data_IF_513152825329
#
_entry.id   IF_513152825329
#
_cell.length_a   1.000
_cell.length_b   1.000
_cell.length_c   1.000
_cell.angle_alpha   90.00
_cell.angle_beta   90.00
_cell.angle_gamma   90.00
#
_symmetry.space_group_name_H-M   'P 1'
#
loop_
_entity.id
_entity.type
_entity.pdbx_description
1 polymer ?
#
# COMPACT_ATOMS: atom_id res chain seq x y z
N UNK A 1 17.93 -17.29 -4.71
CA UNK A 1 17.91 -16.51 -3.81
C UNK A 1 16.59 -15.86 -3.26
N UNK A 2 15.97 -16.01 -2.32
CA UNK A 2 14.21 -15.61 -1.95
C UNK A 2 14.92 -14.23 -1.52
N UNK A 3 14.39 -12.88 -2.08
CA UNK A 3 14.89 -11.58 -1.34
C UNK A 3 13.90 -11.21 -0.55
N UNK A 4 13.68 -12.53 0.75
CA UNK A 4 13.69 -11.84 1.88
C UNK A 4 13.88 -11.10 2.71
N UNK A 5 13.02 -10.04 3.20
CA UNK A 5 13.14 -8.59 3.79
C UNK A 5 13.68 -7.04 2.94
N UNK A 6 13.33 -7.54 1.51
CA UNK A 6 13.74 -6.34 0.80
C UNK A 6 11.80 -6.21 -0.21
N UNK A 7 11.99 -4.99 0.06
CA UNK A 7 10.85 -4.72 -1.44
C UNK A 7 11.26 -5.26 -2.96
N UNK A 8 10.79 -5.91 -4.01
CA UNK A 8 10.86 -6.18 -5.32
C UNK A 8 10.46 -4.95 -5.73
N UNK A 9 11.17 -4.79 -6.78
CA UNK A 9 10.85 -3.59 -7.38
C UNK A 9 10.58 -3.99 -8.84
N UNK A 10 9.57 -3.57 -10.02
CA UNK A 10 9.73 -3.59 -11.56
C UNK A 10 11.43 -2.58 -11.79
N UNK A 11 12.02 -2.98 -13.29
CA UNK A 11 12.89 -2.06 -13.51
C UNK A 11 12.33 -0.57 -13.79
N UNK A 12 11.24 -0.38 -13.96
CA UNK A 12 10.60 0.73 -14.67
C UNK A 12 10.02 1.82 -13.27
N UNK A 13 10.17 1.20 -12.26
CA UNK A 13 9.58 1.71 -10.58
C UNK A 13 10.34 1.82 -9.41
N UNK A 14 11.86 0.81 -10.15
CA UNK A 14 12.98 1.45 -9.36
C UNK A 14 12.74 2.70 -8.94
N UNK A 15 13.06 3.41 -7.32
CA UNK A 15 13.02 4.63 -6.80
C UNK A 15 14.12 5.30 -7.71
N UNK A 16 15.23 4.88 -8.40
CA UNK A 16 16.48 5.82 -8.69
C UNK A 16 15.44 5.96 -10.56
N UNK A 17 14.45 5.35 -11.07
CA UNK A 17 13.82 5.62 -12.33
C UNK A 17 12.63 6.32 -11.98
N UNK A 18 12.21 6.80 -11.06
CA UNK A 18 10.85 7.78 -10.72
C UNK A 18 11.19 9.08 -9.85
N UNK A 19 10.66 9.83 -10.61
CA UNK A 19 10.71 11.34 -10.04
C UNK A 19 9.93 11.59 -8.32
N UNK A 20 9.39 10.83 -8.01
CA UNK A 20 8.55 10.87 -6.83
C UNK A 20 9.07 9.25 -6.21
N UNK A 21 9.62 9.45 -5.03
CA UNK A 21 9.74 8.22 -3.98
C UNK A 21 9.49 8.49 -2.59
N UNK A 22 8.54 7.93 -1.83
CA UNK A 22 8.53 8.23 -0.69
C UNK A 22 8.48 6.83 0.32
N UNK A 23 9.18 6.93 1.40
CA UNK A 23 9.08 5.52 2.67
C UNK A 23 8.84 6.02 3.40
N UNK A 24 7.86 5.26 4.59
CA UNK A 24 7.65 5.32 5.94
C UNK A 24 7.99 3.53 6.32
N UNK A 25 8.27 4.17 7.82
CA UNK A 25 7.70 2.88 8.65
C UNK A 25 7.32 2.51 9.77
N UNK A 26 7.03 1.93 10.54
CA UNK A 26 6.41 1.47 11.54
C UNK A 26 6.39 0.27 12.21
N UNK A 27 7.06 0.40 13.28
CA UNK A 27 6.73 -1.15 14.70
C UNK A 27 5.04 -1.41 14.95
N UNK A 28 5.00 -2.13 14.98
CA UNK A 28 3.59 -2.97 15.58
C UNK A 28 3.80 -3.88 16.36
N UNK A 29 3.48 -3.42 17.61
CA UNK A 29 3.09 -4.93 18.80
C UNK A 29 2.30 -6.30 17.97
N UNK A 30 1.98 -5.88 16.85
CA UNK A 30 0.52 -7.26 16.62
C UNK A 30 1.41 -7.76 15.82
N UNK A 31 0.86 -9.27 15.27
CA UNK A 31 1.58 -10.18 14.80
C UNK A 31 1.32 -10.01 13.24
N UNK A 32 2.22 -10.26 12.31
CA UNK A 32 2.50 -9.99 10.83
C UNK A 32 0.68 -10.60 9.98
N UNK A 33 0.48 -11.66 10.53
CA UNK A 33 -0.80 -12.21 10.45
C UNK A 33 -2.25 -11.66 10.61
N UNK A 34 -2.17 -10.46 12.06
CA UNK A 34 -3.27 -9.66 12.08
C UNK A 34 -2.99 -8.72 11.37
N UNK A 35 -1.90 -7.66 11.28
CA UNK A 35 -1.49 -6.84 9.74
C UNK A 35 -1.57 -6.78 8.74
N UNK A 36 -1.40 -8.26 8.56
CA UNK A 36 -1.54 -8.75 6.39
C UNK A 36 -3.36 -8.66 6.83
N UNK A 37 -4.22 -9.26 7.70
CA UNK A 37 -5.49 -9.44 7.31
C UNK A 37 -6.38 -8.23 6.97
N UNK A 38 -5.68 -7.23 7.77
CA UNK A 38 -6.44 -5.79 7.77
C UNK A 38 -5.54 -4.87 6.44
N UNK A 39 -4.22 -5.18 5.84
CA UNK A 39 -3.69 -4.96 4.93
C UNK A 39 -4.51 -5.61 3.43
N UNK A 40 -4.70 -6.26 3.46
CA UNK A 40 -5.37 -7.16 2.23
C UNK A 40 -6.76 -6.73 2.15
N UNK A 41 -7.67 -6.45 3.23
CA UNK A 41 -9.18 -6.28 3.26
C UNK A 41 -9.67 -4.66 2.59
N UNK A 42 -9.04 -4.91 0.96
CA UNK A 42 -9.62 -3.20 0.90
C UNK A 42 -10.33 -2.80 1.10
N UNK A 43 -11.88 -3.57 1.17
CA UNK A 43 -13.18 -2.82 1.05
C UNK A 43 -12.96 -1.91 2.55
N UNK A 44 -12.56 -2.33 3.67
CA UNK A 44 -12.82 -1.46 4.74
C UNK A 44 -11.63 -0.61 4.54
N UNK A 45 -10.70 -0.21 3.68
CA UNK A 45 -9.70 0.98 4.36
C UNK A 45 -10.57 2.63 4.58
N UNK A 46 -11.75 2.82 3.65
CA UNK A 46 -12.41 3.94 3.91
C UNK A 46 -12.57 4.27 5.04
N UNK A 47 -13.14 3.11 5.55
CA UNK A 47 -13.67 3.34 7.29
C UNK A 47 -12.27 3.78 8.46
N UNK A 48 -11.06 3.51 8.02
CA UNK A 48 -9.93 3.65 8.51
C UNK A 48 -8.51 4.60 8.04
N UNK A 49 -8.64 4.94 6.76
CA UNK A 49 -7.67 5.50 6.29
C UNK A 49 -8.49 6.68 5.47
N UNK A 50 -8.53 7.92 5.61
CA UNK A 50 -9.16 8.66 4.74
C UNK A 50 -8.90 9.24 3.94
N UNK A 51 -7.47 9.19 3.30
CA UNK A 51 -7.08 8.87 1.78
C UNK A 51 -7.26 7.70 0.53
N UNK A 52 -8.46 7.11 1.05
CA UNK A 52 -8.92 5.88 0.26
C UNK A 52 -10.35 6.20 0.59
N UNK A 53 -10.72 5.79 -1.21
CA UNK A 53 -12.40 5.62 -1.50
C UNK A 53 -13.44 5.57 -2.43
N UNK A 54 -13.97 4.57 -2.78
CA UNK A 54 -14.85 4.38 -4.05
C UNK A 54 -14.29 2.81 -4.40
N UNK A 55 -13.56 2.14 -3.47
CA UNK A 55 -12.99 1.08 -3.48
C UNK A 55 -14.22 0.08 -4.45
N UNK A 56 -13.50 -0.53 -5.83
CA UNK A 56 -14.14 -1.41 -6.57
C UNK A 56 -13.59 -2.37 -7.23
N UNK A 57 -14.24 -3.46 -6.61
CA UNK A 57 -13.15 -5.31 -7.32
C UNK A 57 -13.53 -5.16 -9.16
N UNK A 58 -12.71 -5.02 -9.59
CA UNK A 58 -12.76 -4.68 -10.96
C UNK A 58 -12.55 -6.67 -11.42
N UNK A 59 -11.83 -7.27 -10.68
CA UNK A 59 -11.53 -8.86 -10.83
C UNK A 59 -10.90 -9.33 -9.58
N UNK A 60 -10.95 -10.62 -9.31
CA UNK A 60 -10.55 -11.43 -7.62
C UNK A 60 -11.91 -11.05 -7.19
N UNK A 61 -11.55 -11.93 -5.90
CA UNK A 61 -12.81 -12.35 -4.53
C UNK A 61 -13.20 -11.02 -3.34
N UNK A 62 -14.07 -10.07 -3.80
CA UNK A 62 -13.87 -9.05 -2.57
C UNK A 62 -14.27 -9.97 -1.13
N UNK A 63 -14.08 -9.62 -0.05
CA UNK A 63 -13.47 -8.15 0.10
C UNK A 63 -12.17 -8.04 0.34
N UNK A 64 -10.98 -8.99 0.20
CA UNK A 64 -9.49 -8.98 -0.16
C UNK A 64 -8.84 -8.82 -1.30
N UNK A 65 -7.87 -8.81 -1.12
CA UNK A 65 -6.67 -8.68 -2.15
C UNK A 65 -5.97 -10.15 -2.76
N UNK A 66 -5.72 -10.72 -3.44
CA UNK A 66 -4.70 -11.40 -3.75
C UNK A 66 -4.71 -11.29 -4.72
N UNK A 67 -3.27 -11.88 -5.12
CA UNK A 67 -2.19 -11.87 -6.40
C UNK A 67 -3.42 -11.62 -7.88
N UNK A 68 -2.83 -10.69 -8.70
CA UNK A 68 -3.86 -10.73 -9.87
C UNK A 68 -5.27 -10.04 -9.43
N UNK A 69 -5.22 -9.73 -8.63
CA UNK A 69 -6.37 -8.73 -8.06
C UNK A 69 -6.70 -7.42 -8.99
N UNK A 70 -7.74 -6.84 -9.74
CA UNK A 70 -8.02 -5.79 -10.06
C UNK A 70 -8.88 -4.62 -9.76
N UNK A 71 -8.68 -3.72 -9.04
CA UNK A 71 -9.54 -2.97 -8.27
C UNK A 71 -9.35 -1.46 -8.74
N UNK A 72 -10.34 -0.47 -8.74
CA UNK A 72 -10.55 0.91 -8.81
C UNK A 72 -10.25 1.22 -7.27
N UNK A 73 -10.08 2.49 -7.47
CA UNK A 73 -9.99 3.54 -5.85
C UNK A 73 -9.74 4.92 -6.27
N UNK A 74 -10.15 5.70 -5.60
CA UNK A 74 -9.91 7.15 -5.10
C UNK A 74 -8.72 7.13 -4.03
N UNK A 75 -7.59 8.19 -3.95
CA UNK A 75 -6.49 7.99 -3.69
C UNK A 75 -6.11 9.42 -3.70
N UNK A 76 -5.39 10.40 -3.15
CA UNK A 76 -4.89 11.48 -3.30
C UNK A 76 -5.99 12.33 -3.91
N UNK A 77 -7.18 12.19 -3.97
CA UNK A 77 -8.08 12.85 -4.99
C UNK A 77 -8.24 12.67 -6.46
N UNK A 78 -7.42 11.45 -7.29
CA UNK A 78 -7.58 10.84 -8.35
C UNK A 78 -7.93 9.58 -8.06
N UNK A 79 -8.78 9.48 -9.20
CA UNK A 79 -9.28 7.99 -9.06
C UNK A 79 -8.30 7.16 -10.10
N UNK A 80 -7.93 6.23 -9.82
CA UNK A 80 -6.67 4.88 -10.36
C UNK A 80 -7.26 3.62 -10.14
N UNK A 81 -6.84 3.12 -11.44
CA UNK A 81 -7.07 1.43 -11.15
C UNK A 81 -5.15 0.78 -10.74
N UNK A 82 -5.74 -0.77 -10.26
CA UNK A 82 -4.73 -1.20 -9.46
C UNK A 82 -4.66 -2.54 -9.41
N UNK A 83 -3.62 -3.03 -10.21
CA UNK A 83 -3.42 -4.16 -10.13
C UNK A 83 -2.10 -4.91 -9.06
N UNK A 84 -2.36 -6.22 -8.52
CA UNK A 84 -1.88 -6.61 -7.52
C UNK A 84 -0.85 -7.49 -7.90
N UNK A 85 0.71 -7.30 -8.13
CA UNK A 85 1.40 -7.75 -8.31
C UNK A 85 2.62 -8.70 -7.90
N UNK A 86 2.62 -8.25 -7.06
CA UNK A 86 3.42 -9.24 -5.39
C UNK A 86 2.54 -9.85 -4.21
N UNK A 87 2.10 -10.39 -3.89
CA UNK A 87 1.38 -11.12 -2.86
C UNK A 87 2.21 -12.48 -2.35
N UNK A 88 2.79 -12.15 -1.48
CA UNK A 88 3.53 -13.60 -0.17
C UNK A 88 3.24 -12.92 0.93
N UNK A 89 2.03 -14.06 1.77
CA UNK A 89 1.55 -14.08 2.92
C UNK A 89 2.31 -13.55 3.74
N UNK A 90 1.77 -12.37 4.71
CA UNK A 90 2.22 -12.32 5.63
C UNK A 90 3.62 -10.78 5.63
N UNK A 91 3.99 -11.17 4.32
CA UNK A 91 5.03 -10.29 4.19
C UNK A 91 5.26 -9.48 3.14
N UNK A 92 5.04 -9.40 1.93
CA UNK A 92 4.75 -8.73 0.75
C UNK A 92 3.74 -8.77 0.26
N UNK A 93 3.42 -7.16 -0.15
CA UNK A 93 2.18 -7.22 -0.84
C UNK A 93 2.47 -5.72 -2.03
N UNK A 94 2.49 -5.65 -2.76
CA UNK A 94 2.60 -4.68 -4.15
C UNK A 94 1.62 -4.55 -5.11
N UNK A 95 1.20 -3.20 -5.75
CA UNK A 95 0.37 -3.20 -6.81
C UNK A 95 0.61 -2.28 -7.46
N UNK A 96 0.27 -1.96 -8.63
CA UNK A 96 0.77 -0.84 -9.70
C UNK A 96 -0.24 0.25 -9.57
N UNK A 97 -0.54 1.44 -9.94
CA UNK A 97 -1.95 2.22 -10.25
C UNK A 97 -1.59 2.96 -11.41
N UNK A 98 -2.29 2.94 -12.23
CA UNK A 98 -3.13 3.93 -13.32
C UNK A 98 -3.83 4.65 -13.13
N UNK A 99 -3.35 6.16 -13.47
CA UNK A 99 -4.29 7.05 -13.91
C UNK A 99 -4.22 7.80 -14.73
N UNK A 100 -4.97 9.22 -15.22
CA UNK A 100 -4.63 10.17 -15.90
C UNK A 100 -3.25 10.83 -15.67
N UNK A 101 -2.11 10.66 -16.77
CA UNK A 101 -0.82 11.21 -16.22
C UNK A 101 -0.14 10.75 -15.22
N UNK A 102 -0.51 9.58 -14.10
CA UNK A 102 -0.10 8.73 -13.20
C UNK A 102 0.36 7.63 -13.28
N UNK A 103 1.31 7.15 -12.83
CA UNK A 103 1.64 5.95 -12.83
C UNK A 103 2.09 5.69 -11.67
N UNK A 104 2.04 4.77 -10.87
CA UNK A 104 2.98 4.33 -9.32
C UNK A 104 2.88 2.71 -9.07
N UNK A 105 3.74 2.40 -8.43
CA UNK A 105 3.80 1.33 -7.31
C UNK A 105 3.92 1.63 -6.29
N UNK A 106 2.75 0.57 -5.35
CA UNK A 106 2.94 0.63 -4.02
C UNK A 106 3.49 -0.77 -3.39
N UNK A 107 4.28 -0.57 -2.87
CA UNK A 107 5.14 -1.64 -1.76
C UNK A 107 4.96 -1.69 -0.58
N UNK A 108 4.34 -3.12 0.52
CA UNK A 108 4.09 -3.36 1.53
C UNK A 108 5.23 -4.36 1.88
N UNK A 109 6.04 -4.22 2.90
CA UNK A 109 6.89 -5.33 3.30
C UNK A 109 6.69 -5.52 5.08
N UNK A 110 5.74 -6.66 5.85
CA UNK A 110 6.39 -6.80 6.66
C UNK A 110 6.90 -7.67 7.32
N UNK A 111 7.59 -7.59 8.14
CA UNK A 111 9.49 -8.14 8.78
C UNK A 111 8.78 -8.48 10.31
N UNK A 112 8.56 -9.85 10.33
CA UNK A 112 8.55 -10.19 11.95
C UNK A 112 9.35 -10.08 12.84
N UNK A 113 9.35 -9.81 13.89
CA UNK A 113 10.64 -9.00 15.01
C UNK A 113 9.66 -10.13 16.07
N UNK A 114 10.43 -9.75 17.32
CA UNK A 114 10.27 -10.45 18.65
C UNK A 114 9.08 -10.26 19.15
N UNK A 115 8.88 -8.75 19.21
CA UNK A 115 7.22 -8.06 19.88
C UNK A 115 6.22 -7.93 18.94
N UNK A 116 6.49 -8.51 17.51
CA UNK A 116 5.51 -8.17 16.69
C UNK A 116 5.95 -8.45 15.13
N UNK A 117 5.65 -6.90 14.80
CA UNK A 117 6.53 -6.49 13.34
C UNK A 117 6.88 -5.41 13.12
N UNK A 118 7.95 -5.43 12.48
CA UNK A 118 8.21 -3.86 11.37
C UNK A 118 7.49 -3.93 10.22
N UNK A 119 6.95 -2.76 9.68
CA UNK A 119 5.50 -2.77 8.44
C UNK A 119 6.63 -1.67 7.91
N UNK A 120 6.86 -1.45 6.67
CA UNK A 120 7.34 -0.51 5.66
C UNK A 120 6.39 -0.39 4.51
N UNK A 121 6.19 1.04 3.85
CA UNK A 121 5.73 0.77 3.06
C UNK A 121 6.42 2.18 1.98
N UNK A 122 6.59 1.94 0.56
CA UNK A 122 7.26 2.67 -0.36
C UNK A 122 6.27 2.87 -1.26
N UNK A 123 6.25 3.54 -2.08
CA UNK A 123 5.68 4.17 -3.13
C UNK A 123 6.64 4.95 -4.14
N UNK A 124 6.79 4.96 -5.22
CA UNK A 124 7.36 5.52 -6.36
C UNK A 124 6.18 6.09 -7.54
N UNK A 125 6.32 6.89 -7.76
CA UNK A 125 5.44 7.80 -9.12
C UNK A 125 5.73 8.26 -10.52
N UNK A 126 5.50 8.01 -11.30
CA UNK A 126 5.86 8.88 -12.63
C UNK A 126 4.79 9.46 -12.90
N UNK A 127 5.49 10.35 -13.85
CA UNK A 127 4.32 11.29 -14.77
C UNK A 127 4.46 13.09 -14.49
N UNK A 128 3.38 13.46 -15.59
CA UNK A 128 3.19 14.57 -14.98
C UNK A 128 2.42 14.89 -13.82
N UNK A 129 1.35 14.57 -13.76
CA UNK A 129 0.63 14.82 -12.09
C UNK A 129 1.16 14.42 -11.48
N UNK A 130 2.18 13.09 -10.99
CA UNK A 130 3.10 12.86 -10.32
C UNK A 130 4.15 14.46 -9.59
N UNK A 131 4.54 14.58 -10.32
CA UNK A 131 5.74 15.61 -10.81
C UNK A 131 4.97 16.80 -10.08
N UNK A 132 4.32 17.49 -10.78
CA UNK A 132 3.73 18.96 -10.22
C UNK A 132 2.79 18.49 -9.09
N UNK A 133 2.14 17.28 -8.28
CA UNK A 133 2.41 17.46 -6.87
C UNK A 133 3.24 17.12 -6.09
N UNK A 134 4.07 16.73 -6.31
CA UNK A 134 5.40 16.65 -5.23
C UNK A 134 5.84 18.30 -5.50
N UNK A 135 5.69 19.04 -6.62
CA UNK A 135 6.35 20.50 -6.55
C UNK A 135 5.53 21.19 -5.99
N UNK A 136 4.48 20.86 -5.97
CA UNK A 136 3.06 21.62 -4.38
C UNK A 136 3.04 21.49 -3.47
N UNK A 137 2.69 20.23 -2.95
CA UNK A 137 2.98 19.52 -1.90
C UNK A 137 4.08 18.33 -1.49
N UNK A 138 5.42 18.78 -1.86
CA UNK A 138 6.33 17.77 -1.53
C UNK A 138 6.63 16.76 -0.38
N UNK A 139 5.54 16.81 0.91
CA UNK A 139 5.44 15.85 1.87
C UNK A 139 4.47 14.94 2.01
N UNK A 140 3.56 15.45 1.29
CA UNK A 140 1.84 14.87 1.13
C UNK A 140 2.00 13.36 1.11
N UNK A 141 2.68 12.56 0.26
CA UNK A 141 2.77 11.43 0.23
C UNK A 141 3.67 10.65 1.35
N UNK A 142 4.81 11.16 1.84
CA UNK A 142 5.05 10.28 3.48
C UNK A 142 4.43 11.21 4.71
N UNK A 143 3.41 11.84 4.42
CA UNK A 143 2.05 12.16 5.55
C UNK A 143 1.14 11.64 5.19
N UNK A 144 0.55 11.06 4.12
CA UNK A 144 -0.18 10.53 4.12
C UNK A 144 0.17 8.44 4.17
N UNK A 145 1.37 8.17 4.12
CA UNK A 145 1.94 6.95 3.75
C UNK A 145 1.75 6.74 5.72
N UNK A 146 2.61 7.66 6.44
CA UNK A 146 2.25 7.91 7.63
C UNK A 146 0.56 7.42 8.15
N UNK A 147 -0.58 8.47 8.12
CA UNK A 147 -1.53 8.22 8.68
C UNK A 147 -1.96 7.12 7.95
N UNK A 148 -1.65 6.21 6.99
CA UNK A 148 -2.19 4.55 6.85
C UNK A 148 -1.43 3.83 8.05
N UNK A 149 0.12 3.77 8.12
CA UNK A 149 0.83 2.70 8.98
C UNK A 149 0.02 3.19 10.38
N UNK A 150 0.15 4.13 10.82
CA UNK A 150 -0.75 4.96 11.71
C UNK A 150 -2.22 4.25 12.00
N UNK A 151 -2.97 4.21 11.02
CA UNK A 151 -4.45 3.62 10.96
C UNK A 151 -4.06 2.34 10.90
N UNK A 152 -3.53 1.53 10.33
CA UNK A 152 -3.26 0.32 10.30
C UNK A 152 -2.90 -0.78 11.77
N UNK A 153 -1.90 -0.14 12.22
CA UNK A 153 -0.83 -0.33 13.85
C UNK A 153 -2.74 -0.24 14.47
N UNK A 154 -2.89 0.73 14.39
CA UNK A 154 -4.66 1.50 15.54
C UNK A 154 -5.77 0.00 15.06
N UNK A 155 -5.58 -0.73 14.02
CA UNK A 155 -7.12 -1.81 13.78
C UNK A 155 -6.43 -3.20 14.20
N UNK A 156 -4.89 -3.28 14.02
CA UNK A 156 -4.42 -4.47 14.35
C UNK A 156 -4.20 -4.78 15.67
N UNK A 157 -4.12 -3.04 16.84
CA UNK A 157 -3.87 -3.27 18.08
C UNK A 157 -5.27 -3.80 18.46
N UNK A 158 -6.66 -4.34 17.84
CA UNK A 158 -7.92 -4.80 18.23
C UNK A 158 -7.86 -6.14 17.86
N UNK A 159 -7.08 -6.91 17.51
CA UNK A 159 -7.41 -8.36 16.50
C UNK A 159 -7.78 -8.02 15.39
N UNK A 160 -8.19 -8.73 14.53
CA UNK A 160 -8.91 -9.10 13.16
C UNK A 160 -9.97 -8.90 12.70
N UNK A 161 -9.86 -8.03 11.09
CA UNK A 161 -11.21 -7.06 10.98
C UNK A 161 -12.32 -8.32 11.38
N UNK A 162 -13.50 -7.91 11.15
CA UNK A 162 -14.90 -8.34 10.84
C UNK A 162 -14.78 -9.60 9.55
N UNK A 163 -15.18 -10.76 10.19
CA UNK A 163 -15.59 -11.50 9.16
C UNK A 163 -16.51 -10.58 7.72
N UNK A 164 -16.18 -11.47 6.63
CA UNK A 164 -17.30 -10.84 5.41
C UNK A 164 -18.95 -10.71 5.52
#
# INVERSE_FOLDING_TARGET
MTKANQIVWPIQYEPANCPVHARNELAMASAPETVWAWLIHAQLWPTWYSNSANIVFLSGQPPDLDFGTRFRWKTFGVTVESTVLEFVPYERLSWDAHGTGLNAYHAWLIQKTDQGCNVITEETEGGGVARLGKALRPNRMEQQHQIWLEGLREKASHGLPPAP
#
